data_IF_152783920901
#
_entry.id   IF_152783920901
#
_cell.length_a   1.000
_cell.length_b   1.000
_cell.length_c   1.000
_cell.angle_alpha   90.00
_cell.angle_beta   90.00
_cell.angle_gamma   90.00
#
_symmetry.space_group_name_H-M   'P 1'
#
loop_
_entity.id
_entity.type
_entity.pdbx_description
1 polymer ?
#
# COMPACT_ATOMS: atom_id res chain seq x y z
N UNK A 1 -0.30 4.32 16.25
CA UNK A 1 -1.15 3.21 15.40
C UNK A 1 0.54 2.90 14.68
N UNK A 2 0.40 1.40 15.07
CA UNK A 2 1.40 0.79 14.08
C UNK A 2 0.90 -0.06 12.76
N UNK A 3 1.79 0.43 11.76
CA UNK A 3 1.67 0.20 10.50
C UNK A 3 0.71 -1.54 10.09
N UNK A 4 0.47 -2.09 9.14
CA UNK A 4 -0.26 -2.57 8.67
C UNK A 4 0.75 -3.55 8.35
N UNK A 5 1.56 -4.98 8.65
CA UNK A 5 2.88 -5.43 8.62
C UNK A 5 1.93 -7.29 8.82
N UNK A 6 1.06 -8.03 8.17
CA UNK A 6 1.04 -9.16 8.92
C UNK A 6 1.26 -10.08 7.70
N UNK A 7 1.88 -11.13 7.49
CA UNK A 7 1.88 -12.04 6.96
C UNK A 7 2.85 -11.86 5.81
N UNK A 8 3.62 -12.18 4.86
CA UNK A 8 4.48 -11.70 3.49
C UNK A 8 4.32 -11.62 2.55
N UNK A 9 4.44 -10.67 1.20
CA UNK A 9 4.22 -10.79 -0.05
C UNK A 9 4.97 -10.71 -0.95
N UNK A 10 4.66 -11.32 -2.23
CA UNK A 10 5.57 -11.50 -3.25
C UNK A 10 5.13 -10.80 -4.06
N UNK A 11 6.57 -10.09 -4.70
CA UNK A 11 6.74 -8.76 -5.70
C UNK A 11 7.52 -9.48 -7.13
N UNK A 12 7.36 -9.21 -7.63
CA UNK A 12 8.21 -9.33 -9.23
C UNK A 12 8.80 -7.56 -9.78
N UNK A 13 10.02 -7.83 -9.77
CA UNK A 13 10.71 -6.88 -10.79
C UNK A 13 10.27 -5.92 -11.74
N UNK A 14 9.71 -5.17 -11.93
CA UNK A 14 9.09 -4.62 -12.94
C UNK A 14 7.47 -5.13 -13.42
N UNK A 15 7.26 -5.33 -12.27
CA UNK A 15 5.40 -5.46 -12.06
C UNK A 15 4.98 -4.19 -10.68
N UNK A 16 3.68 -4.25 -10.80
CA UNK A 16 2.71 -3.57 -10.29
C UNK A 16 2.00 -4.46 -9.28
N UNK A 17 2.00 -6.23 -9.41
CA UNK A 17 1.33 -6.28 -8.40
C UNK A 17 2.20 -6.90 -7.03
N UNK A 18 1.32 -6.98 -5.97
CA UNK A 18 1.94 -7.44 -5.20
C UNK A 18 0.49 -8.82 -4.48
N UNK A 19 1.46 -10.05 -4.30
CA UNK A 19 0.47 -10.91 -3.91
C UNK A 19 1.00 -11.60 -2.07
N UNK A 20 0.10 -11.39 -1.44
CA UNK A 20 0.10 -11.73 -0.55
C UNK A 20 -0.10 -13.41 0.58
N UNK A 21 0.31 -13.48 1.33
CA UNK A 21 0.51 -14.98 2.08
C UNK A 21 -0.20 -14.22 3.31
N UNK A 22 -1.10 -14.80 4.03
CA UNK A 22 -1.68 -14.55 5.45
C UNK A 22 -1.93 -13.01 5.84
N UNK A 23 -1.99 -12.17 4.37
CA UNK A 23 -2.76 -10.62 4.38
C UNK A 23 -4.19 -10.75 4.78
N UNK A 24 -4.59 -9.50 4.77
CA UNK A 24 -5.87 -9.03 5.17
C UNK A 24 -5.94 -7.62 4.53
N UNK A 25 -5.29 -7.36 3.48
CA UNK A 25 -5.40 -6.15 2.84
C UNK A 25 -6.98 -5.29 2.68
N UNK A 26 -7.67 -5.84 2.05
CA UNK A 26 -8.79 -4.89 2.38
C UNK A 26 -9.53 -4.40 3.48
N UNK A 27 -9.08 -5.07 4.60
CA UNK A 27 -9.63 -4.45 6.21
C UNK A 27 -8.44 -3.53 6.68
N UNK A 28 -7.46 -3.75 6.13
CA UNK A 28 -6.17 -3.06 6.16
C UNK A 28 -5.57 -2.08 5.88
N UNK A 29 -5.77 -1.56 4.28
CA UNK A 29 -5.40 -0.58 3.04
C UNK A 29 -6.36 -0.32 2.74
N UNK A 30 -5.88 0.99 2.20
CA UNK A 30 -7.12 1.47 0.88
C UNK A 30 -6.42 1.99 -0.01
N UNK A 31 -6.55 2.48 -1.46
CA UNK A 31 -6.11 3.00 -2.53
C UNK A 31 -5.76 4.16 -2.16
N UNK A 32 -4.12 4.46 -2.32
CA UNK A 32 -3.83 5.95 -2.15
C UNK A 32 -2.95 5.54 -0.63
N UNK A 33 -3.04 4.70 0.13
CA UNK A 33 -1.87 4.18 1.28
C UNK A 33 -0.80 4.29 0.72
N UNK A 34 0.57 4.39 1.48
CA UNK A 34 1.48 3.85 1.16
C UNK A 34 1.85 3.09 1.55
N UNK A 35 2.47 2.23 0.57
CA UNK A 35 2.72 0.39 0.92
C UNK A 35 4.75 0.22 0.46
N UNK A 36 5.07 0.17 1.75
CA UNK A 36 7.10 -0.45 2.07
C UNK A 36 6.78 -1.73 1.38
N UNK A 37 7.55 -1.58 0.59
CA UNK A 37 7.81 -3.17 0.16
C UNK A 37 9.02 -3.58 0.41
N UNK A 38 9.45 -4.90 0.31
CA UNK A 38 10.35 -5.70 0.60
C UNK A 38 12.15 -4.96 0.64
N UNK A 39 12.01 -4.23 -0.47
CA UNK A 39 13.15 -3.45 -0.60
C UNK A 39 13.48 -2.26 -0.13
N UNK A 40 12.13 -2.28 0.98
CA UNK A 40 12.03 -0.60 1.70
C UNK A 40 11.67 0.37 1.03
N UNK A 41 11.58 0.12 -0.27
CA UNK A 41 11.02 1.66 -1.28
C UNK A 41 9.65 1.70 -0.79
N UNK A 42 8.96 2.24 -1.09
CA UNK A 42 8.00 3.69 -0.99
C UNK A 42 7.15 3.32 -2.48
N UNK A 43 5.60 2.72 -2.47
CA UNK A 43 4.41 2.97 -3.43
C UNK A 43 3.25 3.56 -3.42
N UNK A 44 2.49 3.62 -4.00
CA UNK A 44 1.04 4.42 -3.74
C UNK A 44 0.61 2.76 -3.99
N UNK A 45 -0.16 2.26 -3.27
CA UNK A 45 -1.52 1.41 -3.47
C UNK A 45 -2.83 1.94 -4.69
N UNK A 46 -2.25 1.43 -5.77
CA UNK A 46 -3.46 1.88 -6.84
C UNK A 46 -4.55 1.06 -6.85
N UNK A 47 -4.44 -0.08 -6.60
CA UNK A 47 -6.17 -1.58 -6.32
C UNK A 47 -5.41 -2.18 -5.07
N UNK A 48 -6.87 -2.71 -4.64
CA UNK A 48 -6.84 -3.89 -4.00
C UNK A 48 -7.76 -4.63 -4.44
N UNK A 49 -7.33 -5.91 -4.50
CA UNK A 49 -8.42 -6.84 -5.54
C UNK A 49 -8.83 -7.54 -4.32
N UNK A 50 -8.19 -8.43 -3.15
CA UNK A 50 -8.85 -9.44 -2.38
C UNK A 50 -8.17 -9.15 -1.53
N UNK A 51 -8.42 -9.68 0.16
CA UNK A 51 -7.42 -9.45 1.20
C UNK A 51 -6.09 -10.05 0.77
N UNK A 52 -5.54 -10.86 -0.39
CA UNK A 52 -4.06 -11.14 -0.68
C UNK A 52 -3.54 -10.82 -1.60
N UNK A 53 -4.45 -9.77 -2.72
CA UNK A 53 -4.27 -9.32 -3.92
C UNK A 53 -4.24 -7.87 -4.16
N UNK A 54 -3.05 -7.03 -4.44
CA UNK A 54 -3.43 -5.57 -4.66
C UNK A 54 -2.27 -5.16 -5.26
N UNK A 55 -2.16 -3.70 -6.17
CA UNK A 55 -1.44 -3.63 -7.55
C UNK A 55 -0.89 -1.71 -6.80
N UNK A 56 0.53 -2.04 -6.91
CA UNK A 56 1.37 -0.17 -6.46
C UNK A 56 2.11 0.33 -7.96
N UNK A 57 1.54 1.41 -7.36
CA UNK A 57 2.52 2.57 -8.66
C UNK A 57 3.79 3.32 -7.59
N UNK A 58 4.81 3.39 -8.17
CA UNK A 58 5.70 2.92 -9.86
C UNK A 58 5.40 1.23 -9.36
N UNK A 59 6.04 0.29 -10.51
CA UNK A 59 6.25 -0.74 -10.88
C UNK A 59 7.57 -0.92 -9.77
N UNK A 60 7.02 -2.10 -9.19
CA UNK A 60 8.47 -2.86 -8.36
C UNK A 60 10.01 -2.34 -8.28
N UNK A 61 10.38 -1.72 -8.32
CA UNK A 61 11.98 -1.62 -8.59
C UNK A 61 13.17 -2.50 -8.38
N UNK A 62 12.86 -3.10 -7.16
CA UNK A 62 13.89 -4.67 -6.54
C UNK A 62 13.56 -5.54 -7.08
N UNK A 63 14.87 -6.09 -6.50
CA UNK A 63 14.99 -7.74 -6.58
C UNK A 63 13.67 -8.26 -6.62
N UNK A 64 12.98 -9.20 -7.25
CA UNK A 64 12.11 -10.30 -7.32
C UNK A 64 12.28 -11.05 -5.72
N UNK A 65 11.17 -10.89 -4.98
CA UNK A 65 11.14 -11.81 -3.98
C UNK A 65 9.70 -12.61 -3.91
N UNK A 66 9.86 -13.26 -2.97
CA UNK A 66 8.63 -14.21 -2.65
C UNK A 66 8.05 -14.41 -1.75
N UNK A 67 8.50 -13.97 -0.80
CA UNK A 67 8.20 -14.39 1.02
C UNK A 67 8.61 -12.21 1.63
N UNK A 68 8.61 -11.26 1.04
CA UNK A 68 9.25 -10.30 1.58
C UNK A 68 8.21 -9.60 2.77
N UNK A 69 8.58 -8.84 3.85
CA UNK A 69 8.28 -8.35 4.56
C UNK A 69 8.10 -6.60 4.22
N UNK A 70 7.12 -6.32 4.63
CA UNK A 70 5.74 -4.91 4.06
C UNK A 70 5.71 -3.91 5.18
N UNK A 71 5.24 -3.63 4.95
CA UNK A 71 4.13 -2.15 5.74
C UNK A 71 3.57 -1.62 4.83
N UNK A 72 1.83 -1.44 5.44
CA UNK A 72 1.10 -0.40 4.78
C UNK A 72 1.15 1.08 5.77
N UNK A 73 1.13 1.50 5.27
CA UNK A 73 1.24 2.97 6.08
C UNK A 73 -0.11 3.97 5.68
N UNK A 74 -1.14 4.12 6.63
CA UNK A 74 -2.22 4.86 5.96
C UNK A 74 -1.94 6.78 5.58
N UNK A 75 -2.41 6.93 4.31
CA UNK A 75 -1.72 8.60 4.25
C UNK A 75 -3.20 9.33 4.29
N UNK A 76 -3.72 9.09 5.09
CA UNK A 76 -5.34 9.58 5.28
C UNK A 76 -5.53 10.95 5.14
N UNK A 77 -6.11 11.55 4.29
CA UNK A 77 -5.96 12.90 3.75
C UNK A 77 -7.69 13.65 4.48
N UNK A 78 -8.15 13.23 5.14
CA UNK A 78 -8.92 13.48 6.10
C UNK A 78 -8.78 15.26 6.31
N UNK A 79 -7.40 15.56 6.34
CA UNK A 79 -7.48 17.27 6.89
C UNK A 79 -7.15 17.69 6.05
N UNK A 80 -6.66 17.28 4.53
CA UNK A 80 -6.42 18.12 3.41
C UNK A 80 -8.16 18.17 2.79
N UNK A 81 -9.14 17.03 2.76
CA UNK A 81 -10.31 17.20 2.56
C UNK A 81 -11.02 18.28 3.26
N UNK A 82 -11.21 18.03 4.80
CA UNK A 82 -11.23 18.97 6.13
C UNK A 82 -10.96 20.54 5.26
N UNK A 83 -9.56 20.88 5.63
CA UNK A 83 -9.21 21.96 4.80
C UNK A 83 -9.79 22.66 3.59
N UNK A 84 -9.67 21.49 2.94
CA UNK A 84 -10.17 22.69 0.92
C UNK A 84 -11.24 22.63 1.23
N UNK A 85 -12.20 22.37 2.20
CA UNK A 85 -13.89 22.10 2.47
C UNK A 85 -13.92 23.25 3.13
N UNK A 86 -12.81 23.21 4.54
CA UNK A 86 -12.87 25.11 4.73
C UNK A 86 -12.70 26.25 4.51
N UNK A 87 -11.67 26.21 3.14
CA UNK A 87 -11.12 26.92 2.49
C UNK A 87 -12.41 27.87 1.22
N UNK A 88 -12.80 26.52 1.26
CA UNK A 88 -14.52 27.35 0.34
C UNK A 88 -15.35 28.15 0.94
N UNK A 89 -15.44 27.92 2.44
CA UNK A 89 -16.30 28.64 3.61
C UNK A 89 -15.67 29.50 3.57
N UNK A 90 -14.74 30.45 3.54
CA UNK A 90 -13.77 31.61 3.78
C UNK A 90 -13.67 32.60 2.61
#
# INVERSE_FOLDING_TARGET
MPWYKSGTVSVVQNSNAVIGTGTSFLSNGRVGDAFRAPDGGWYEITNIASNTAMSIAPNYQGATNAAGVYAIAPMQGYVKDSADALRALV
#
